data_IF_171930869939
#
_entry.id   IF_171930869939
#
_cell.length_a   1.000
_cell.length_b   1.000
_cell.length_c   1.000
_cell.angle_alpha   90.00
_cell.angle_beta   90.00
_cell.angle_gamma   90.00
#
_symmetry.space_group_name_H-M   'P 1'
#
loop_
_entity.id
_entity.type
_entity.pdbx_description
1 polymer ?
#
# COMPACT_ATOMS: atom_id res chain seq x y z
N UNK A 1 -21.48 -16.31 -4.33
CA UNK A 1 -20.86 -15.67 -2.97
C UNK A 1 -19.61 -14.89 -3.87
N UNK A 2 -19.06 -13.32 -3.97
CA UNK A 2 -18.48 -12.76 -4.82
C UNK A 2 -16.92 -12.82 -4.26
N UNK A 3 -15.89 -12.76 -5.46
CA UNK A 3 -14.49 -13.23 -5.12
C UNK A 3 -13.62 -11.97 -5.20
N UNK A 4 -12.74 -11.84 -4.06
CA UNK A 4 -11.98 -10.90 -4.76
C UNK A 4 -10.52 -11.23 -4.51
N UNK A 5 -9.92 -10.93 -5.62
CA UNK A 5 -8.32 -11.00 -6.12
C UNK A 5 -7.70 -9.63 -4.83
N UNK A 6 -6.57 -10.42 -4.37
CA UNK A 6 -5.93 -9.81 -3.17
C UNK A 6 -4.26 -10.20 -3.85
N UNK A 7 -3.49 -9.29 -4.18
CA UNK A 7 -2.33 -9.53 -4.40
C UNK A 7 -1.30 -8.93 -3.46
N UNK A 8 -0.39 -9.69 -3.32
CA UNK A 8 0.80 -9.45 -2.18
C UNK A 8 0.22 -10.32 -0.46
N UNK A 9 -0.02 -11.59 -0.89
CA UNK A 9 -1.25 -11.40 0.67
C UNK A 9 -0.41 -11.58 1.59
N UNK A 10 1.05 -11.47 1.73
CA UNK A 10 1.49 -11.59 3.03
C UNK A 10 2.17 -10.27 3.61
N UNK A 11 2.43 -9.29 3.06
CA UNK A 11 1.91 -7.84 3.02
C UNK A 11 1.15 -6.93 3.91
N UNK A 12 2.06 -6.55 5.03
CA UNK A 12 0.68 -5.72 5.97
C UNK A 12 -0.27 -5.08 5.99
N UNK A 13 -0.50 -4.71 4.94
CA UNK A 13 -1.75 -4.13 4.51
C UNK A 13 -2.68 -4.99 4.16
N UNK A 14 -2.37 -6.12 2.78
CA UNK A 14 -3.29 -7.07 2.75
C UNK A 14 -3.63 -8.47 3.37
N UNK A 15 -2.87 -8.46 4.80
CA UNK A 15 -3.40 -9.55 6.00
C UNK A 15 -4.94 -8.46 6.73
N UNK A 16 -4.71 -6.99 6.77
CA UNK A 16 -5.90 -6.37 7.28
C UNK A 16 -6.95 -6.50 6.18
N UNK A 17 -6.57 -6.37 5.22
CA UNK A 17 -8.04 -6.49 4.45
C UNK A 17 -7.99 -7.36 3.43
N UNK A 18 -7.65 -9.11 3.75
CA UNK A 18 -8.11 -9.74 3.57
C UNK A 18 -9.23 -10.59 4.76
N UNK A 19 -7.98 -10.21 6.31
CA UNK A 19 -9.03 -10.63 7.51
C UNK A 19 -10.54 -9.47 7.39
N UNK A 20 -11.11 -8.04 6.54
CA UNK A 20 -11.70 -7.77 6.56
C UNK A 20 -12.99 -7.92 5.69
N UNK A 21 -12.26 -8.62 4.26
CA UNK A 21 -13.31 -9.47 3.11
C UNK A 21 -13.65 -10.07 3.76
N UNK A 22 -12.88 -11.06 4.66
CA UNK A 22 -13.55 -12.29 4.86
C UNK A 22 -15.18 -12.06 6.02
N UNK A 23 -14.62 -11.48 6.87
CA UNK A 23 -15.41 -10.72 7.58
C UNK A 23 -16.79 -10.36 6.93
N UNK A 24 -16.76 -9.47 5.87
CA UNK A 24 -17.73 -9.23 5.04
C UNK A 24 -18.27 -10.16 4.15
N UNK A 25 -18.51 -11.32 4.20
CA UNK A 25 -18.68 -12.57 3.58
C UNK A 25 -17.81 -12.92 2.41
N UNK A 26 -16.50 -12.34 1.97
CA UNK A 26 -16.22 -12.19 0.52
C UNK A 26 -15.63 -13.39 0.61
N UNK A 27 -15.42 -14.02 -0.65
CA UNK A 27 -14.00 -14.93 -0.98
C UNK A 27 -12.68 -14.07 -1.56
N UNK A 28 -11.88 -15.09 -1.10
CA UNK A 28 -10.74 -14.06 -1.14
C UNK A 28 -9.54 -15.28 -1.81
N UNK A 29 -9.24 -14.79 -2.83
CA UNK A 29 -8.06 -15.22 -3.89
C UNK A 29 -6.46 -14.39 -3.45
N UNK A 30 -5.54 -15.34 -3.01
CA UNK A 30 -4.44 -14.35 -2.44
C UNK A 30 -3.14 -14.31 -3.54
N UNK A 31 -1.95 -13.80 -3.87
CA UNK A 31 -1.22 -14.25 -4.23
C UNK A 31 0.43 -13.97 -3.46
N UNK A 32 1.03 -15.10 -3.80
CA UNK A 32 2.21 -15.23 -3.19
C UNK A 32 3.46 -15.70 -3.85
N UNK A 33 4.21 -15.38 -3.79
CA UNK A 33 5.69 -15.37 -4.67
C UNK A 33 6.23 -16.64 -4.36
N UNK A 34 5.60 -17.54 -3.44
CA UNK A 34 5.89 -18.31 -3.04
C UNK A 34 4.83 -19.29 -2.20
N UNK A 35 4.07 -20.72 -2.29
CA UNK A 35 3.19 -21.02 -1.70
C UNK A 35 3.40 -21.72 -0.42
N UNK A 36 5.36 -22.07 -0.11
CA UNK A 36 5.61 -21.68 1.53
C UNK A 36 4.73 -21.46 2.23
N UNK A 37 4.76 -19.99 2.12
CA UNK A 37 4.45 -18.95 2.71
C UNK A 37 2.39 -19.05 3.39
N UNK A 38 1.98 -19.76 2.52
CA UNK A 38 0.66 -20.13 2.77
C UNK A 38 0.41 -20.36 4.56
N UNK A 39 1.05 -20.76 5.09
CA UNK A 39 -0.05 -21.38 6.54
C UNK A 39 0.83 -19.87 7.54
N UNK A 40 1.30 -19.12 7.09
CA UNK A 40 2.25 -17.67 7.78
C UNK A 40 0.79 -16.63 7.28
N UNK A 41 0.32 -16.76 6.34
CA UNK A 41 -0.76 -16.19 6.25
C UNK A 41 -2.29 -16.59 6.67
N UNK A 42 -2.22 -17.69 6.66
CA UNK A 42 -3.41 -18.08 7.28
C UNK A 42 -3.43 -17.95 8.82
N UNK A 43 -2.18 -18.26 9.16
CA UNK A 43 -2.36 -17.81 10.58
C UNK A 43 -2.35 -16.68 11.30
N UNK A 44 -1.65 -15.69 10.32
CA UNK A 44 -2.09 -13.96 10.59
C UNK A 44 -3.81 -13.82 10.47
N UNK A 45 -4.46 -14.39 9.28
CA UNK A 45 -5.91 -14.10 9.03
C UNK A 45 -6.44 -14.33 10.04
N UNK A 46 -6.19 -15.93 10.67
CA UNK A 46 -6.86 -16.66 11.88
C UNK A 46 -6.74 -15.94 12.76
N UNK A 47 -5.98 -14.86 13.26
CA UNK A 47 -6.14 -14.20 14.48
C UNK A 47 -7.26 -13.24 14.39
N UNK A 48 -7.66 -12.68 13.70
CA UNK A 48 -8.93 -11.75 13.20
C UNK A 48 -10.47 -12.54 13.20
N UNK A 49 -10.10 -13.68 12.01
CA UNK A 49 -11.22 -14.59 11.72
C UNK A 49 -10.88 -15.47 10.72
N UNK A 50 -11.98 -16.74 10.83
CA UNK A 50 -11.64 -17.87 10.34
C UNK A 50 -11.50 -18.12 8.84
N UNK A 51 -10.55 -18.37 8.58
CA UNK A 51 -10.86 -18.50 7.16
C UNK A 51 -11.22 -19.60 6.37
N UNK A 52 -11.90 -20.75 7.31
CA UNK A 52 -12.47 -21.88 6.69
C UNK A 52 -13.09 -22.02 5.18
N UNK A 53 -12.36 -22.03 4.21
CA UNK A 53 -13.29 -22.57 2.99
C UNK A 53 -13.25 -21.01 2.10
N UNK A 54 -12.63 -19.60 2.79
CA UNK A 54 -12.52 -18.51 2.77
C UNK A 54 -11.51 -17.76 1.76
N UNK A 55 -10.52 -18.74 1.95
CA UNK A 55 -9.25 -17.99 1.70
C UNK A 55 -8.69 -19.28 0.39
N UNK A 56 -7.88 -19.17 -0.77
CA UNK A 56 -7.65 -19.54 -1.97
C UNK A 56 -6.25 -18.57 -2.02
N UNK A 57 -5.05 -19.63 -2.66
CA UNK A 57 -3.56 -18.88 -2.50
C UNK A 57 -3.19 -19.59 -4.11
N UNK A 58 -2.39 -18.40 -4.96
CA UNK A 58 -2.02 -18.49 -6.39
C UNK A 58 -0.68 -18.32 -5.92
N UNK A 59 0.43 -18.47 -6.60
CA UNK A 59 1.96 -18.56 -6.95
C UNK A 59 2.33 -17.25 -7.80
N UNK A 60 2.32 -16.27 -8.00
CA UNK A 60 2.69 -15.29 -8.55
C UNK A 60 3.68 -13.83 -8.18
N UNK A 61 4.49 -13.47 -9.16
CA UNK A 61 6.15 -13.02 -9.09
C UNK A 61 5.30 -11.47 -10.33
N UNK A 62 5.56 -10.52 -9.61
CA UNK A 62 5.16 -8.75 -10.04
C UNK A 62 6.37 -8.95 -10.90
N UNK A 63 7.18 -9.47 -11.19
CA UNK A 63 8.27 -9.18 -12.15
C UNK A 63 8.00 -9.96 -13.20
N UNK A 64 7.25 -10.80 -13.12
CA UNK A 64 6.80 -12.11 -14.91
C UNK A 64 5.26 -11.78 -14.82
N UNK A 65 5.36 -12.14 -16.33
CA UNK A 65 4.13 -11.84 -17.03
C UNK A 65 3.20 -13.07 -17.12
N UNK A 66 3.48 -14.25 -16.35
CA UNK A 66 2.92 -15.40 -16.39
C UNK A 66 1.81 -15.69 -15.01
N UNK A 67 0.79 -16.55 -14.92
CA UNK A 67 0.37 -16.63 -14.00
C UNK A 67 -0.90 -15.72 -13.59
N UNK A 68 -1.17 -14.24 -14.13
CA UNK A 68 -1.60 -13.04 -13.77
C UNK A 68 -3.43 -13.49 -14.00
N UNK A 69 -3.33 -14.24 -15.26
CA UNK A 69 -5.02 -14.32 -15.86
C UNK A 69 -5.63 -15.53 -15.18
N UNK A 70 -5.01 -16.45 -15.09
CA UNK A 70 -5.24 -17.81 -13.89
C UNK A 70 -5.36 -17.08 -12.55
N UNK A 71 -4.82 -16.33 -12.26
CA UNK A 71 -4.80 -15.20 -10.82
C UNK A 71 -6.17 -14.79 -10.60
N UNK A 72 -6.25 -14.12 -11.63
CA UNK A 72 -7.78 -13.12 -11.47
C UNK A 72 -8.72 -13.97 -12.00
N UNK A 73 -8.93 -15.13 -12.96
CA UNK A 73 -9.92 -15.60 -13.31
C UNK A 73 -10.93 -15.90 -11.99
N UNK A 74 -12.24 -15.18 -12.93
CA UNK A 74 -13.63 -15.80 -12.00
C UNK A 74 -13.64 -15.33 -10.32
N UNK A 75 -12.76 -14.10 -10.30
CA UNK A 75 -13.03 -13.06 -9.68
C UNK A 75 -13.68 -11.73 -10.10
N UNK A 76 -14.91 -10.83 -8.94
CA UNK A 76 -15.37 -9.94 -9.17
C UNK A 76 -14.62 -8.62 -9.07
N UNK A 77 -13.79 -8.59 -8.09
CA UNK A 77 -12.86 -7.58 -8.15
C UNK A 77 -11.74 -7.76 -7.57
N UNK A 78 -10.66 -7.19 -7.98
CA UNK A 78 -9.18 -6.52 -7.78
C UNK A 78 -9.02 -5.04 -6.67
N UNK A 79 -8.17 -5.75 -6.18
CA UNK A 79 -7.22 -5.17 -4.83
C UNK A 79 -5.94 -5.18 -5.22
N UNK A 80 -5.38 -4.71 -5.66
CA UNK A 80 -4.36 -5.12 -6.09
C UNK A 80 -2.84 -3.64 -5.13
N UNK A 81 -2.81 -4.53 -3.84
CA UNK A 81 -1.68 -3.95 -2.60
C UNK A 81 -0.48 -3.72 -3.09
N UNK A 82 0.01 -5.21 -4.00
CA UNK A 82 1.37 -5.47 -4.28
C UNK A 82 2.07 -4.28 -4.76
N UNK A 83 3.48 -3.55 -3.96
CA UNK A 83 4.45 -3.00 -5.05
C UNK A 83 5.41 -3.54 -4.26
N UNK A 84 6.67 -3.23 -5.08
CA UNK A 84 7.96 -3.67 -4.40
C UNK A 84 8.27 -2.39 -3.99
N UNK A 85 8.44 -2.90 -2.36
CA UNK A 85 9.59 -2.02 -1.76
C UNK A 85 10.68 -2.14 -1.43
N UNK A 86 11.38 -1.47 -2.16
CA UNK A 86 13.10 -1.69 -1.33
C UNK A 86 13.41 -1.89 -0.18
N UNK A 87 14.29 -3.07 -0.06
CA UNK A 87 15.00 -3.23 1.00
C UNK A 87 15.43 -2.25 1.40
N UNK A 88 16.12 -1.85 0.56
CA UNK A 88 17.83 -1.03 0.61
C UNK A 88 17.20 0.19 -0.09
N UNK A 89 17.39 1.12 0.54
CA UNK A 89 17.92 2.89 -0.03
C UNK A 89 18.86 2.37 -1.47
N UNK A 90 17.68 1.61 -2.65
CA UNK A 90 18.34 1.45 -3.93
C UNK A 90 17.96 2.88 -4.43
N UNK A 91 18.98 3.86 -5.14
CA UNK A 91 18.53 5.23 -5.91
C UNK A 91 18.05 4.43 -7.22
N UNK A 92 18.18 3.17 -7.39
CA UNK A 92 18.25 2.45 -9.26
C UNK A 92 16.90 2.29 -9.36
N UNK A 93 16.63 3.43 -10.54
CA UNK A 93 15.57 3.58 -11.22
C UNK A 93 14.66 2.11 -11.50
N UNK A 94 15.53 1.52 -11.91
CA UNK A 94 15.56 -0.51 -12.36
C UNK A 94 14.75 -1.28 -11.80
N UNK A 95 14.99 -0.63 -10.45
CA UNK A 95 14.62 -1.89 -9.92
C UNK A 95 13.02 -1.16 -8.36
N UNK A 96 13.32 -0.16 -8.87
CA UNK A 96 12.15 0.42 -8.09
C UNK A 96 11.10 0.39 -8.77
N UNK A 97 10.65 1.60 -9.83
CA UNK A 97 10.32 2.25 -10.75
C UNK A 97 9.33 1.04 -11.57
N UNK A 98 10.24 0.49 -12.51
CA UNK A 98 10.00 -0.41 -13.92
C UNK A 98 9.24 -1.70 -13.06
N UNK A 99 9.16 -2.72 -12.09
CA UNK A 99 8.58 -3.48 -11.52
C UNK A 99 7.05 -2.93 -11.07
N UNK A 100 6.95 -1.49 -10.17
CA UNK A 100 5.90 -1.34 -10.02
C UNK A 100 4.67 -1.06 -11.09
N UNK A 101 5.84 -0.32 -12.10
CA UNK A 101 4.80 0.33 -13.06
C UNK A 101 4.20 -1.17 -14.37
N UNK A 102 5.24 -2.02 -14.15
CA UNK A 102 4.82 -3.57 -15.12
C UNK A 102 4.10 -4.06 -13.83
N UNK A 103 4.11 -4.05 -12.45
CA UNK A 103 3.44 -5.03 -11.83
C UNK A 103 1.88 -4.83 -11.70
N UNK A 104 1.70 -3.16 -12.00
CA UNK A 104 0.07 -2.68 -12.19
C UNK A 104 -0.42 -3.29 -13.84
N UNK A 105 0.75 -2.87 -14.69
CA UNK A 105 -0.01 -2.93 -15.80
C UNK A 105 -0.35 -4.32 -16.50
N UNK A 106 0.32 -5.61 -15.71
CA UNK A 106 -0.13 -6.50 -15.80
C UNK A 106 -0.99 -7.25 -15.25
N UNK A 107 -1.64 -6.71 -13.74
CA UNK A 107 -2.94 -6.80 -13.12
C UNK A 107 -4.02 -6.35 -14.07
N UNK A 108 -3.91 -5.13 -14.16
CA UNK A 108 -5.11 -4.10 -15.20
C UNK A 108 -5.19 -5.08 -16.83
N UNK A 109 -4.54 -5.72 -17.33
CA UNK A 109 -4.60 -6.27 -18.25
C UNK A 109 -5.31 -7.57 -17.95
N UNK A 110 -4.98 -8.67 -17.02
CA UNK A 110 -5.64 -9.90 -16.34
C UNK A 110 -7.31 -9.39 -15.99
N UNK A 111 -7.28 -8.30 -15.05
CA UNK A 111 -8.36 -8.03 -14.74
C UNK A 111 -9.77 -7.58 -15.72
N UNK A 112 -8.92 -6.93 -16.23
CA UNK A 112 -9.95 -6.37 -18.14
C UNK A 112 -10.14 -7.91 -18.78
N UNK A 113 -9.51 -8.58 -19.07
CA UNK A 113 -9.16 -9.69 -19.74
C UNK A 113 -10.22 -10.99 -19.10
N UNK A 114 -10.30 -11.04 -17.23
CA UNK A 114 -11.69 -11.62 -16.81
C UNK A 114 -13.11 -10.72 -16.22
N UNK A 115 -12.92 -9.43 -17.03
CA UNK A 115 -14.21 -9.21 -16.88
C UNK A 115 -14.58 -8.51 -15.23
N UNK A 116 -13.60 -8.16 -14.43
CA UNK A 116 -13.50 -7.62 -13.10
C UNK A 116 -14.45 -6.48 -13.09
N UNK A 117 -15.11 -6.23 -12.35
CA UNK A 117 -16.25 -5.04 -11.29
C UNK A 117 -15.15 -4.03 -11.47
N UNK A 118 -14.61 -4.33 -10.43
CA UNK A 118 -13.83 -2.76 -9.82
C UNK A 118 -12.42 -3.26 -9.70
N UNK A 119 -11.61 -2.70 -10.00
CA UNK A 119 -10.09 -2.59 -9.97
C UNK A 119 -9.62 -1.42 -8.94
N UNK A 120 -9.11 -1.59 -7.03
CA UNK A 120 -8.88 -1.03 -6.23
C UNK A 120 -7.43 -1.27 -6.19
N UNK A 121 -6.23 0.10 -6.51
CA UNK A 121 -5.33 -0.18 -6.35
C UNK A 121 -4.49 0.82 -4.82
N UNK A 122 -3.56 -0.23 -4.54
CA UNK A 122 -2.89 0.27 -3.21
C UNK A 122 -1.91 1.47 -4.09
N UNK A 123 -1.93 3.19 -4.01
CA UNK A 123 -1.37 3.90 -4.09
C UNK A 123 -0.21 4.46 -2.74
N UNK A 124 -0.30 6.03 -2.94
CA UNK A 124 0.37 6.40 -1.75
C UNK A 124 0.45 8.07 -1.94
N UNK A 125 0.23 8.79 -1.06
CA UNK A 125 0.65 10.17 -0.69
C UNK A 125 1.87 10.38 -1.47
N UNK A 126 2.38 9.52 -1.66
CA UNK A 126 3.86 9.90 -2.52
C UNK A 126 3.53 10.17 -3.91
N UNK A 127 2.45 9.51 -4.37
CA UNK A 127 1.94 9.63 -5.46
C UNK A 127 1.30 11.58 -5.60
N UNK A 128 1.32 11.97 -4.89
CA UNK A 128 0.21 13.28 -4.14
C UNK A 128 1.07 14.58 -4.19
N UNK A 129 1.96 14.27 -3.15
CA UNK A 129 2.69 15.42 -2.61
C UNK A 129 4.17 15.21 -2.67
N UNK A 130 5.05 14.32 -3.16
CA UNK A 130 5.89 13.78 -3.11
C UNK A 130 7.09 14.92 -3.50
N UNK A 131 7.01 15.83 -4.42
CA UNK A 131 7.87 16.82 -4.70
C UNK A 131 7.73 17.90 -3.75
N UNK A 132 6.88 18.39 -2.05
CA UNK A 132 6.96 18.93 -1.53
C UNK A 132 7.18 20.61 -1.94
N UNK A 133 6.72 20.95 -3.20
CA UNK A 133 6.41 22.22 -3.51
C UNK A 133 5.16 22.89 -3.18
N UNK A 134 4.57 22.04 -1.91
CA UNK A 134 2.68 23.04 -1.73
C UNK A 134 2.58 23.28 -0.03
N UNK A 135 2.02 23.69 0.72
CA UNK A 135 2.02 23.54 2.03
C UNK A 135 0.45 22.49 1.79
N UNK A 136 -0.64 22.03 1.06
CA UNK A 136 -1.46 21.66 1.11
C UNK A 136 -1.48 20.77 -0.11
N UNK A 137 -2.08 19.71 0.10
CA UNK A 137 -2.37 18.41 -0.82
C UNK A 137 -3.68 17.79 -1.08
N UNK A 138 -4.58 18.04 -2.01
CA UNK A 138 -5.59 17.39 -2.43
C UNK A 138 -5.79 16.20 -3.41
N UNK A 139 -6.43 15.68 -3.40
CA UNK A 139 -6.89 14.39 -4.49
C UNK A 139 -6.73 14.72 -5.76
N UNK A 140 -6.87 16.26 -6.15
CA UNK A 140 -6.32 16.48 -7.82
C UNK A 140 -4.91 16.71 -8.04
N UNK A 141 -3.98 16.89 -7.07
CA UNK A 141 -2.73 17.04 -7.14
C UNK A 141 -1.90 16.11 -7.55
N UNK A 142 -0.34 16.21 -8.55
CA UNK A 142 0.26 15.14 -8.03
C UNK A 142 1.50 15.58 -7.93
N UNK A 143 2.54 14.32 -8.11
CA UNK A 143 3.72 14.67 -7.33
C UNK A 143 4.44 14.70 -8.88
N UNK A 144 4.95 16.66 -8.60
CA UNK A 144 5.86 17.05 -9.92
C UNK A 144 7.19 16.08 -10.81
N UNK A 145 6.93 14.99 -11.20
CA UNK A 145 8.13 14.56 -11.72
C UNK A 145 9.40 15.49 -12.74
N UNK A 146 9.34 16.40 -12.83
CA UNK A 146 10.26 17.51 -13.13
C UNK A 146 11.52 17.61 -11.74
N UNK A 147 10.66 17.73 -10.83
CA UNK A 147 11.58 17.71 -9.81
C UNK A 147 12.29 16.57 -9.31
N UNK A 148 13.90 17.02 -8.50
CA UNK A 148 14.44 16.23 -8.17
C UNK A 148 13.81 15.15 -7.18
N UNK A 149 13.09 14.06 -7.35
CA UNK A 149 12.27 13.45 -6.52
C UNK A 149 12.47 11.72 -6.35
N UNK A 150 12.85 11.15 -5.16
CA UNK A 150 13.15 9.77 -4.72
C UNK A 150 12.74 8.87 -6.25
N UNK A 151 13.27 7.67 -5.92
CA UNK A 151 12.61 6.44 -6.83
C UNK A 151 11.46 5.97 -6.37
N UNK A 152 11.11 5.95 -5.04
CA UNK A 152 9.51 5.46 -4.83
C UNK A 152 8.93 6.15 -4.36
N UNK A 153 8.76 7.90 -4.59
CA UNK A 153 7.57 9.07 -5.19
C UNK A 153 7.15 8.84 -6.63
N UNK A 154 8.34 8.61 -7.63
CA UNK A 154 8.42 8.29 -8.90
C UNK A 154 7.85 7.09 -9.58
N UNK A 155 8.02 5.84 -8.61
CA UNK A 155 7.33 4.49 -9.19
C UNK A 155 5.85 4.50 -8.60
N UNK A 156 5.51 5.23 -7.51
CA UNK A 156 3.99 5.59 -6.97
C UNK A 156 3.38 6.31 -7.99
N UNK A 157 4.14 7.36 -8.43
CA UNK A 157 3.53 8.50 -9.25
C UNK A 157 3.19 7.73 -11.11
N UNK A 158 3.81 7.26 -11.34
CA UNK A 158 3.96 6.52 -12.52
C UNK A 158 3.05 5.36 -12.50
N UNK A 159 3.35 4.78 -11.78
CA UNK A 159 2.16 3.46 -11.46
C UNK A 159 0.88 3.75 -11.39
N UNK A 160 0.69 4.53 -10.99
CA UNK A 160 -1.05 5.67 -10.17
C UNK A 160 -1.42 6.12 -11.81
N UNK A 161 -0.32 6.90 -12.35
CA UNK A 161 -0.63 7.91 -13.77
C UNK A 161 -0.85 6.25 -14.99
N UNK A 162 -0.31 5.37 -14.75
CA UNK A 162 -0.63 4.32 -15.94
C UNK A 162 -1.82 3.57 -15.39
N UNK A 163 -2.90 3.68 -14.19
CA UNK A 163 -4.10 3.32 -13.95
C UNK A 163 -5.08 3.94 -14.83
N UNK A 164 -4.90 5.08 -14.48
CA UNK A 164 -5.76 6.13 -15.25
C UNK A 164 -5.43 6.54 -16.30
N UNK A 165 -4.48 6.60 -16.89
CA UNK A 165 -3.90 6.14 -18.65
C UNK A 165 -4.91 5.24 -19.21
N UNK A 166 -4.51 4.10 -18.56
CA UNK A 166 -5.38 2.58 -18.74
C UNK A 166 -6.85 2.83 -19.01
N UNK A 167 -7.51 3.63 -17.67
CA UNK A 167 -8.74 3.45 -17.59
C UNK A 167 -9.38 4.29 -18.73
N UNK A 168 -8.85 5.38 -19.44
CA UNK A 168 -9.14 6.46 -19.99
C UNK A 168 -9.01 5.96 -21.87
N UNK A 169 -8.09 5.32 -22.06
CA UNK A 169 -7.31 4.05 -23.07
C UNK A 169 -8.91 2.95 -23.40
N UNK A 170 -9.18 2.63 -21.92
CA UNK A 170 -10.32 1.94 -22.41
C UNK A 170 -12.11 2.11 -22.21
N UNK A 171 -11.97 3.34 -22.01
CA UNK A 171 -13.21 3.99 -21.75
C UNK A 171 -14.12 3.76 -23.00
N UNK A 172 -15.33 3.38 -22.44
CA UNK A 172 -16.69 2.84 -23.25
C UNK A 172 -16.21 1.42 -24.35
N UNK A 173 -15.12 0.97 -23.92
CA UNK A 173 -15.14 -0.54 -24.07
C UNK A 173 -14.66 -1.67 -23.25
N UNK A 174 -15.28 -0.64 -21.71
CA UNK A 174 -15.56 -2.26 -20.80
C UNK A 174 -16.01 -1.54 -19.57
N UNK A 175 -16.55 -2.47 -18.74
CA UNK A 175 -17.40 -1.66 -17.93
C UNK A 175 -16.70 -1.70 -16.52
N UNK A 176 -15.59 -2.12 -16.72
CA UNK A 176 -14.29 -2.22 -15.29
C UNK A 176 -14.68 -0.71 -15.37
N UNK A 177 -14.45 -0.73 -13.36
CA UNK A 177 -13.92 0.28 -12.82
C UNK A 177 -12.82 0.60 -12.30
N UNK A 178 -12.37 1.80 -11.74
CA UNK A 178 -11.00 2.08 -11.25
C UNK A 178 -11.12 2.73 -9.80
N UNK A 179 -10.34 2.49 -8.92
CA UNK A 179 -10.33 3.83 -7.64
C UNK A 179 -8.63 3.15 -7.26
N UNK A 180 -8.17 4.52 -7.09
CA UNK A 180 -6.77 4.48 -6.33
C UNK A 180 -7.02 5.10 -4.53
N UNK A 181 -6.76 4.40 -4.19
CA UNK A 181 -6.14 4.63 -2.31
C UNK A 181 -4.73 5.47 -1.89
N UNK A 182 -4.50 6.28 -1.39
CA UNK A 182 -3.23 7.07 -1.13
C UNK A 182 -2.84 7.17 0.17
N UNK A 183 -2.56 6.06 1.08
CA UNK A 183 -2.53 6.31 2.46
C UNK A 183 -0.64 6.91 2.31
N UNK A 184 -1.11 7.71 3.76
CA UNK A 184 -0.12 8.54 4.28
C UNK A 184 1.11 7.46 4.96
N UNK A 185 1.75 7.70 6.14
CA UNK A 185 2.68 6.43 6.99
C UNK A 185 1.31 5.90 7.38
N UNK A 186 1.37 4.37 7.20
CA UNK A 186 0.19 3.34 7.94
C UNK A 186 0.89 2.69 8.77
N UNK A 187 0.09 3.14 10.29
CA UNK A 187 0.43 2.34 11.40
C UNK A 187 -0.71 1.54 12.36
N UNK A 188 0.00 0.65 13.27
CA UNK A 188 -0.84 -0.01 13.67
C UNK A 188 -0.38 -1.29 14.28
N UNK A 189 -1.19 -2.31 14.79
CA UNK A 189 -0.88 -3.62 14.65
C UNK A 189 0.09 -4.78 13.77
N UNK A 190 0.75 -5.60 13.34
CA UNK A 190 1.11 -6.55 12.53
C UNK A 190 0.19 -7.71 12.76
N UNK A 191 -0.07 -8.26 11.84
CA UNK A 191 -1.08 -9.83 11.86
C UNK A 191 0.60 -11.01 11.71
N UNK A 192 1.69 -10.20 11.43
CA UNK A 192 2.70 -11.29 10.98
C UNK A 192 3.85 -10.55 11.39
N UNK A 193 5.02 -11.25 10.95
CA UNK A 193 6.25 -10.68 11.18
C UNK A 193 6.49 -9.34 10.37
N UNK A 194 6.35 -9.32 9.46
CA UNK A 194 6.14 -8.05 8.53
C UNK A 194 5.29 -7.18 8.87
N UNK A 195 5.86 -6.18 9.73
CA UNK A 195 5.44 -5.13 10.50
C UNK A 195 4.82 -3.92 9.45
N UNK A 196 5.45 -4.12 8.08
CA UNK A 196 5.18 -3.27 6.95
C UNK A 196 6.16 -1.97 7.78
N UNK A 197 6.82 -1.32 6.54
CA UNK A 197 7.44 -0.09 6.12
C UNK A 197 7.40 1.31 7.36
N UNK A 198 6.61 1.76 7.11
CA UNK A 198 6.04 2.66 8.66
C UNK A 198 6.01 2.66 10.27
N UNK A 199 6.40 0.93 10.26
CA UNK A 199 6.21 0.51 12.02
C UNK A 199 7.70 0.45 11.82
N UNK A 200 8.36 -0.05 10.81
CA UNK A 200 9.65 0.16 10.93
C UNK A 200 10.39 1.11 11.56
N UNK A 201 9.83 2.46 11.64
CA UNK A 201 10.23 3.79 11.54
C UNK A 201 10.11 3.42 13.45
N UNK A 202 8.97 3.34 13.59
CA UNK A 202 8.41 3.22 14.89
C UNK A 202 9.57 2.15 15.94
N UNK A 203 9.74 0.55 15.41
CA UNK A 203 10.53 -0.21 15.91
C UNK A 203 11.84 0.71 16.18
N UNK A 204 12.09 1.40 15.21
CA UNK A 204 13.88 2.08 15.39
C UNK A 204 13.67 3.17 16.39
N UNK A 205 12.49 3.87 16.61
CA UNK A 205 12.66 4.48 17.65
C UNK A 205 13.04 3.67 19.31
N UNK A 206 12.08 3.01 19.18
CA UNK A 206 12.10 1.99 20.52
C UNK A 206 13.34 1.61 20.50
N UNK A 207 13.86 0.33 19.85
CA UNK A 207 15.27 -0.18 20.07
C UNK A 207 16.27 0.76 19.94
N UNK A 208 16.77 2.17 19.63
CA UNK A 208 17.63 2.98 19.46
C UNK A 208 18.24 3.02 18.78
N UNK A 209 18.01 2.08 17.54
CA UNK A 209 18.96 2.52 16.03
C UNK A 209 18.24 3.67 15.52
N UNK A 210 17.39 4.26 15.87
CA UNK A 210 17.39 5.75 15.93
C UNK A 210 17.48 6.39 16.89
N UNK A 211 18.68 7.03 17.43
CA UNK A 211 18.94 7.74 18.63
C UNK A 211 18.24 9.19 18.49
N UNK A 212 17.80 9.84 18.10
CA UNK A 212 17.42 10.85 17.96
C UNK A 212 15.90 11.15 16.99
N UNK A 213 15.14 12.21 16.97
CA UNK A 213 14.14 12.43 16.32
C UNK A 213 14.43 13.96 15.12
N UNK A 214 14.13 13.62 14.00
CA UNK A 214 13.88 14.95 13.39
C UNK A 214 12.36 16.04 13.57
N UNK A 215 12.86 17.22 13.25
CA UNK A 215 11.50 17.74 13.29
C UNK A 215 11.09 17.76 11.50
N UNK A 216 10.56 16.82 11.63
CA UNK A 216 10.10 16.73 10.20
C UNK A 216 8.47 16.07 10.73
N UNK A 217 6.77 16.64 10.36
CA UNK A 217 5.72 16.41 10.34
C UNK A 217 5.52 15.36 9.24
N UNK A 218 4.93 14.13 9.83
CA UNK A 218 4.67 13.34 9.00
C UNK A 218 2.60 13.10 8.91
N UNK A 219 2.15 12.58 7.75
CA UNK A 219 0.95 12.44 7.72
C UNK A 219 0.56 10.69 8.18
N UNK A 220 -0.14 10.41 8.79
CA UNK A 220 -0.49 8.82 9.87
C UNK A 220 -2.20 8.61 9.22
N UNK A 221 -1.84 7.01 8.80
CA UNK A 221 -3.10 6.58 9.29
C UNK A 221 -2.77 5.40 10.32
N UNK A 222 -4.65 4.78 10.35
CA UNK A 222 -4.02 3.31 10.99
C UNK A 222 -4.92 2.50 9.89
N UNK A 223 -4.16 0.84 9.97
CA UNK A 223 -3.75 0.36 9.57
C UNK A 223 -5.44 -0.58 8.95
N UNK A 224 -6.20 -0.36 10.05
CA UNK A 224 -7.52 -0.87 10.02
C UNK A 224 -8.71 0.44 9.20
N UNK A 225 -8.34 1.77 9.32
CA UNK A 225 -9.19 2.66 7.92
C UNK A 225 -8.35 2.10 6.86
N UNK A 226 -7.06 1.70 6.37
CA UNK A 226 -6.92 1.90 5.17
C UNK A 226 -7.34 0.55 4.70
N UNK A 227 -7.87 -0.61 5.36
CA UNK A 227 -8.02 -1.73 5.28
C UNK A 227 -9.76 -1.41 5.11
N UNK A 228 -10.45 -0.67 5.72
CA UNK A 228 -12.13 -0.45 5.60
C UNK A 228 -11.93 0.52 4.30
N UNK A 229 -11.17 1.57 4.08
CA UNK A 229 -10.96 2.62 2.53
C UNK A 229 -11.35 1.74 1.52
N UNK A 230 -9.89 0.38 1.17
CA UNK A 230 -10.04 -0.36 0.27
C UNK A 230 -11.42 -1.06 0.04
N UNK A 231 -12.02 -1.94 1.39
CA UNK A 231 -13.56 -2.24 1.19
C UNK A 231 -14.66 -1.08 1.17
N UNK A 232 -14.36 0.33 1.23
CA UNK A 232 -15.49 0.69 0.87
C UNK A 232 -15.68 1.03 -0.70
N UNK A 233 -14.22 1.32 -0.97
CA UNK A 233 -13.96 1.79 -2.23
C UNK A 233 -14.58 0.45 -3.36
N UNK A 234 -14.32 -0.64 -2.62
CA UNK A 234 -14.63 -1.48 -3.61
C UNK A 234 -16.00 -2.08 -3.86
N UNK A 235 -16.99 -1.81 -3.05
CA UNK A 235 -18.27 -1.24 -2.96
C UNK A 235 -19.27 -0.25 -2.92
N UNK A 236 -18.74 1.07 -2.87
CA UNK A 236 -19.27 2.06 -3.02
C UNK A 236 -19.69 2.65 -4.26
N UNK A 237 -20.92 2.27 -4.78
CA UNK A 237 -20.93 3.43 -6.39
C UNK A 237 -20.44 4.95 -6.88
N UNK A 238 -20.29 5.58 -5.31
CA UNK A 238 -19.55 7.09 -5.94
C UNK A 238 -18.33 7.06 -5.50
N UNK A 239 -17.50 5.66 -5.61
CA UNK A 239 -16.36 5.26 -5.26
C UNK A 239 -15.32 5.63 -6.81
N UNK A 240 -16.02 5.27 -7.60
CA UNK A 240 -15.34 4.78 -9.39
C UNK A 240 -14.59 5.98 -10.01
N UNK A 241 -13.57 5.94 -10.18
CA UNK A 241 -12.42 7.27 -11.27
C UNK A 241 -12.04 8.19 -10.01
N UNK A 242 -12.28 7.78 -8.69
CA UNK A 242 -11.42 8.61 -7.76
C UNK A 242 -10.30 8.28 -6.68
N UNK A 243 -9.71 9.31 -6.35
CA UNK A 243 -8.53 9.22 -5.93
C UNK A 243 -8.79 9.47 -4.60
N UNK A 244 -8.42 8.46 -3.31
CA UNK A 244 -8.31 9.02 -2.03
C UNK A 244 -7.64 8.75 -1.20
N UNK A 245 -7.08 10.07 -0.56
CA UNK A 245 -6.13 9.83 0.44
C UNK A 245 -6.47 9.67 1.70
N UNK A 246 -5.83 8.58 1.85
CA UNK A 246 -5.64 7.89 3.58
C UNK A 246 -4.58 8.71 4.60
N UNK A 247 -5.33 9.62 5.05
CA UNK A 247 -4.94 10.31 6.09
C UNK A 247 -5.73 11.00 7.42
N UNK A 248 -5.64 10.69 8.35
CA UNK A 248 -6.33 10.84 9.75
C UNK A 248 -5.93 12.04 10.02
N UNK A 249 -4.59 12.04 10.53
CA UNK A 249 -4.17 13.19 11.00
C UNK A 249 -2.44 13.16 10.54
N UNK A 250 -1.69 14.52 11.64
CA UNK A 250 -0.39 14.22 11.19
C UNK A 250 0.57 14.70 12.31
N UNK A 251 1.50 14.40 13.13
CA UNK A 251 2.52 14.62 13.89
C UNK A 251 4.24 14.56 13.55
N UNK A 252 4.86 15.44 14.55
CA UNK A 252 5.91 15.65 14.43
C UNK A 252 6.78 14.13 15.01
N UNK A 253 7.88 14.15 14.72
CA UNK A 253 8.65 12.64 14.95
C UNK A 253 8.47 12.96 16.85
N UNK A 254 9.21 14.46 17.32
CA UNK A 254 9.39 14.02 18.73
C UNK A 254 8.12 14.38 19.52
N UNK A 255 6.76 14.57 18.96
CA UNK A 255 5.30 14.24 19.37
C UNK A 255 5.59 12.28 19.35
N UNK A 256 5.71 11.71 18.63
CA UNK A 256 5.53 10.44 18.48
C UNK A 256 6.36 9.72 19.36
N UNK A 257 7.33 10.34 19.80
CA UNK A 257 8.65 10.23 20.58
C UNK A 257 7.76 10.25 22.34
N UNK A 258 7.29 11.52 22.03
CA UNK A 258 6.73 11.68 23.57
C UNK A 258 5.62 10.66 23.74
N UNK A 259 4.36 10.29 22.66
CA UNK A 259 3.94 9.32 22.82
C UNK A 259 4.13 8.56 23.37
N UNK A 260 5.52 7.72 23.01
CA UNK A 260 6.30 6.39 23.12
C UNK A 260 6.38 6.18 24.17
N UNK A 261 7.38 7.48 24.46
CA UNK A 261 7.63 7.84 26.17
C UNK A 261 6.20 7.10 27.00
N UNK A 262 5.54 8.33 26.79
CA UNK A 262 4.43 8.59 27.70
C UNK A 262 3.76 7.03 28.21
N UNK A 263 4.04 5.88 26.70
CA UNK A 263 3.38 4.35 27.07
C UNK A 263 4.09 3.28 27.85
N UNK A 264 5.35 4.12 28.03
CA UNK A 264 6.39 3.00 28.88
C UNK A 264 7.52 2.66 27.75
N UNK A 265 7.77 2.91 26.84
CA UNK A 265 8.50 2.65 25.53
C UNK A 265 10.17 3.38 26.02
N UNK A 266 10.81 3.04 25.57
CA UNK A 266 12.39 4.33 25.66
C UNK A 266 12.30 4.97 24.04
N UNK A 267 11.57 5.59 24.02
CA UNK A 267 12.13 6.34 22.95
C UNK A 267 13.14 7.89 22.83
N UNK A 268 13.70 8.17 22.10
CA UNK A 268 14.51 9.45 21.96
C UNK A 268 14.01 10.79 22.24
N UNK A 269 14.65 11.33 23.17
CA UNK A 269 14.41 12.81 23.59
C UNK A 269 14.88 13.84 22.92
N UNK A 270 16.41 13.34 22.19
CA UNK A 270 17.22 14.39 21.58
C UNK A 270 16.39 14.50 19.92
N UNK A 271 16.51 16.04 19.85
CA UNK A 271 15.77 16.61 18.84
C UNK A 271 17.49 16.98 17.95
N UNK A 272 17.78 16.42 16.66
CA UNK A 272 18.54 16.32 15.73
C UNK A 272 18.08 17.86 15.11
N UNK A 273 19.36 18.77 15.19
CA UNK A 273 19.03 20.29 14.31
C UNK A 273 18.82 19.98 13.10
N UNK A 274 18.30 20.71 12.55
CA UNK A 274 17.57 20.40 10.74
C UNK A 274 18.96 20.89 10.14
N UNK A 275 19.80 21.19 10.44
CA UNK A 275 21.07 21.13 9.98
C UNK A 275 21.90 19.60 9.03
N UNK A 276 21.98 18.73 10.37
CA UNK A 276 22.41 18.37 10.53
C UNK A 276 21.62 17.25 9.86
N UNK A 277 20.54 17.05 9.73
CA UNK A 277 19.58 15.90 9.07
C UNK A 277 20.22 15.83 7.50
N UNK A 278 20.63 16.73 6.75
CA UNK A 278 21.41 16.90 5.47
C UNK A 278 22.43 15.78 5.65
N UNK A 279 23.03 15.40 6.32
CA UNK A 279 24.48 14.72 6.56
C UNK A 279 23.91 13.61 6.45
N UNK A 280 22.84 12.59 7.30
CA UNK A 280 22.62 11.71 7.51
C UNK A 280 21.93 10.97 6.15
N UNK A 281 21.37 11.66 5.10
CA UNK A 281 20.88 11.28 4.27
C UNK A 281 19.82 10.75 4.03
N UNK A 282 18.70 11.38 5.04
CA UNK A 282 17.02 10.69 5.66
C UNK A 282 16.18 11.94 4.99
#
# INVERSE_FOLDING_TARGET
MEKVFVSGGSGFISLHLISKLIQEGYKVRTSLRSLDRKQEVIDAVEKEVSTAGMLEFCELDLLKDEGWDEAVAGCDYVQHIASPIPTTNSDDYDIVVKPAVNGIKRCLNAALKNNVKRFVMTSSVAAVGGSNHKFEYDDTDWTDLSMDVAPYQTSKTKAEQYLWDFMKEHEGKTDMEAVAINPSMVFGSSLSDDIGASNLVIKRLIDGSLPFTLNICINIVHIKDVADMHFEAMINDKAPGKRFIASNNHMFFPEIAKVLNDNGFKAPKMKLPSFLARVFSI
#
